data_IF_173620755925
#
_entry.id   IF_173620755925
#
_cell.length_a   1.000
_cell.length_b   1.000
_cell.length_c   1.000
_cell.angle_alpha   90.00
_cell.angle_beta   90.00
_cell.angle_gamma   90.00
#
_symmetry.space_group_name_H-M   'P 1'
#
loop_
_entity.id
_entity.type
_entity.pdbx_description
1 polymer ?
#
# COMPACT_ATOMS: atom_id res chain seq x y z
N UNK A 1 1.68 20.83 -3.67
CA UNK A 1 0.63 20.60 -3.00
C UNK A 1 1.10 19.90 -1.73
N UNK A 2 0.88 19.69 -0.53
CA UNK A 2 1.21 18.32 -0.04
C UNK A 2 0.05 17.44 0.02
N UNK A 3 0.15 15.83 0.69
CA UNK A 3 -0.64 14.86 0.80
C UNK A 3 0.01 13.58 1.64
N UNK A 4 -0.67 12.92 2.11
CA UNK A 4 -0.48 12.24 3.44
C UNK A 4 -1.13 10.89 3.17
N UNK A 5 -0.88 9.70 3.14
CA UNK A 5 -0.89 8.45 2.90
C UNK A 5 -1.25 7.80 3.88
N UNK A 6 -2.27 7.32 4.64
CA UNK A 6 -2.30 6.76 6.00
C UNK A 6 -2.22 5.03 5.97
N UNK A 7 -0.81 4.68 6.21
CA UNK A 7 -0.52 3.49 6.29
C UNK A 7 -0.34 2.28 7.88
N UNK A 8 -0.60 3.43 8.54
CA UNK A 8 -0.36 2.44 10.02
C UNK A 8 -1.52 1.12 10.50
N UNK A 9 -1.52 0.51 9.68
CA UNK A 9 -2.42 -0.43 10.32
C UNK A 9 -1.65 -1.63 10.03
N UNK A 10 -1.77 -2.73 11.36
CA UNK A 10 -1.12 -4.18 11.67
C UNK A 10 -0.90 -5.18 10.59
N UNK A 11 -2.43 -4.86 9.63
CA UNK A 11 -2.67 -5.68 8.21
C UNK A 11 -3.02 -6.99 8.70
N UNK A 12 -3.57 -7.17 9.88
CA UNK A 12 -4.17 -8.60 10.60
C UNK A 12 -4.99 -9.65 9.49
N UNK A 13 -5.89 -8.89 8.58
CA UNK A 13 -6.43 -9.16 8.37
C UNK A 13 -6.37 -9.97 6.31
N UNK A 14 -5.32 -9.42 6.23
CA UNK A 14 -4.54 -9.30 5.03
C UNK A 14 -3.55 -10.66 4.84
N UNK A 15 -3.31 -10.98 6.20
CA UNK A 15 -1.99 -12.15 6.13
C UNK A 15 -2.53 -13.32 5.71
N UNK A 16 -1.84 -14.33 4.99
CA UNK A 16 -0.47 -14.37 5.36
C UNK A 16 0.63 -13.00 4.40
N UNK A 17 0.00 -12.53 3.80
CA UNK A 17 0.46 -11.25 2.81
C UNK A 17 0.87 -10.19 3.06
N UNK A 18 1.13 -10.18 4.48
CA UNK A 18 1.14 -9.13 5.19
C UNK A 18 1.88 -9.16 6.46
N UNK A 19 2.37 -10.73 6.50
CA UNK A 19 3.57 -10.89 7.97
C UNK A 19 4.36 -10.69 7.59
N UNK A 20 5.31 -10.54 6.57
CA UNK A 20 6.56 -10.23 6.04
C UNK A 20 6.77 -8.58 5.53
N UNK A 21 5.67 -8.45 5.29
CA UNK A 21 5.48 -6.32 4.48
C UNK A 21 4.34 -5.71 4.96
N UNK A 22 4.38 -4.64 4.83
CA UNK A 22 2.97 -3.52 5.06
C UNK A 22 1.75 -3.92 3.82
N UNK A 23 0.69 -3.94 4.28
CA UNK A 23 -0.46 -3.54 3.38
C UNK A 23 -0.10 -3.11 2.07
N UNK A 24 0.66 -1.98 2.19
CA UNK A 24 0.58 -1.15 0.83
C UNK A 24 1.55 -1.65 0.12
N UNK A 25 2.59 -2.22 0.42
CA UNK A 25 3.29 -3.16 -0.45
C UNK A 25 2.98 -4.13 -1.21
N UNK A 26 1.74 -4.98 -0.61
CA UNK A 26 1.40 -6.22 -1.35
C UNK A 26 1.25 -5.63 -2.64
N UNK A 27 1.52 -6.77 -3.61
CA UNK A 27 1.14 -6.52 -5.38
C UNK A 27 -0.01 -7.02 -5.14
N UNK A 28 -0.81 -5.81 -5.68
CA UNK A 28 -1.70 -5.93 -6.82
C UNK A 28 -1.49 -5.73 -8.86
N UNK A 29 -1.56 -6.61 -9.34
CA UNK A 29 -1.68 -6.82 -10.80
C UNK A 29 -0.49 -6.80 -11.13
N UNK A 30 0.99 -7.51 -10.22
CA UNK A 30 2.24 -7.15 -10.55
C UNK A 30 2.57 -5.69 -9.99
N UNK A 31 2.13 -4.99 -9.46
CA UNK A 31 2.62 -4.08 -8.99
C UNK A 31 2.30 -3.17 -7.38
N UNK A 32 2.85 -2.83 -6.32
CA UNK A 32 2.74 -2.83 -5.15
C UNK A 32 1.36 -1.33 -5.10
N UNK A 33 0.35 -1.75 -4.11
CA UNK A 33 -0.56 -1.39 -3.92
C UNK A 33 -0.35 0.58 -3.99
N UNK A 34 0.77 0.71 -3.10
CA UNK A 34 0.96 2.40 -3.15
C UNK A 34 1.32 2.49 -4.47
N UNK A 35 2.02 2.21 -5.47
CA UNK A 35 2.67 2.43 -6.30
C UNK A 35 1.14 3.49 -7.10
N UNK A 36 0.04 2.82 -7.21
CA UNK A 36 -1.04 3.58 -7.80
C UNK A 36 -1.51 4.40 -6.86
N UNK A 37 -1.65 4.68 -5.79
CA UNK A 37 -2.14 5.72 -4.67
C UNK A 37 -0.75 6.77 -5.52
N UNK A 38 0.38 6.63 -5.03
CA UNK A 38 1.15 8.11 -6.00
C UNK A 38 0.87 8.27 -7.45
N UNK A 39 0.92 7.68 -8.29
CA UNK A 39 0.43 7.87 -9.61
C UNK A 39 -0.54 8.65 -10.00
N UNK A 40 -1.51 8.11 -8.57
CA UNK A 40 -3.15 9.22 -8.75
C UNK A 40 -2.57 10.76 -8.17
N UNK A 41 -1.27 10.56 -6.85
CA UNK A 41 -1.31 11.66 -6.86
C UNK A 41 -0.40 12.85 -7.43
N UNK A 42 0.51 11.86 -8.76
CA UNK A 42 1.32 13.10 -9.21
C UNK A 42 0.77 13.22 -10.67
N UNK A 43 -0.71 13.12 -10.83
CA UNK A 43 -1.47 13.64 -12.00
C UNK A 43 -2.35 15.13 -11.37
#
# INVERSE_FOLDING_TARGET
MRAVVMAGGEGTRLRPLTSNQPKPMVSLCGKPCMEYILELLRR
#
